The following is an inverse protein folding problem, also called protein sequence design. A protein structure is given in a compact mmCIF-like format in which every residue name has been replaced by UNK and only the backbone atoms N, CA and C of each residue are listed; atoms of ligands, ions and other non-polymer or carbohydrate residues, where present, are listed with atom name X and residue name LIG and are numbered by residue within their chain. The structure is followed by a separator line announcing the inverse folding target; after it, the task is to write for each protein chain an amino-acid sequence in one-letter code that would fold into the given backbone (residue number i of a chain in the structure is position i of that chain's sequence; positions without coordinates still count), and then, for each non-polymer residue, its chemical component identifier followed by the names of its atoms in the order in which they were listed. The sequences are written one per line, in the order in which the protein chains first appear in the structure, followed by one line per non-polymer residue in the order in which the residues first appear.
data_IF_631290934713
#
_entry.id   IF_631290934713
#
_cell.length_a   1.000
_cell.length_b   1.000
_cell.length_c   1.000
_cell.angle_alpha   90.00
_cell.angle_beta   90.00
_cell.angle_gamma   90.00
#
_symmetry.space_group_name_H-M   'P 1'
#
loop_
_entity.id
_entity.type
_entity.pdbx_description
1 polymer ?
#
# COMPACT_ATOMS: atom_id res chain seq x y z
N UNK A 1 19.90 37.44 -29.50
CA UNK A 1 18.88 38.48 -28.24
C UNK A 1 19.07 37.90 -27.05
N UNK A 2 19.99 38.01 -26.09
CA UNK A 2 20.40 37.67 -24.74
C UNK A 2 19.44 38.59 -23.74
N UNK A 3 18.37 37.50 -23.15
CA UNK A 3 16.92 38.57 -22.04
C UNK A 3 18.08 38.46 -20.87
N UNK A 4 18.72 39.40 -20.58
CA UNK A 4 19.26 39.82 -19.28
C UNK A 4 18.00 40.24 -18.23
N UNK A 5 17.17 39.29 -17.56
CA UNK A 5 16.20 39.29 -16.71
C UNK A 5 16.93 40.50 -15.27
N UNK A 6 16.60 41.00 -15.28
CA UNK A 6 16.94 41.90 -13.89
C UNK A 6 16.91 41.34 -12.50
N UNK A 7 18.08 41.43 -11.79
CA UNK A 7 18.26 40.30 -10.23
C UNK A 7 17.23 40.82 -9.70
N UNK A 8 16.66 42.03 -9.63
CA UNK A 8 15.17 42.33 -9.05
C UNK A 8 13.90 41.62 -9.29
N UNK A 9 14.16 40.89 -10.40
CA UNK A 9 12.77 40.52 -11.19
C UNK A 9 13.22 38.91 -10.68
N UNK A 10 14.08 38.70 -10.93
CA UNK A 10 14.64 37.36 -10.44
C UNK A 10 13.94 36.83 -8.75
N UNK A 11 14.53 38.12 -8.33
CA UNK A 11 14.45 38.07 -6.43
C UNK A 11 12.80 37.95 -6.47
N UNK A 12 12.38 38.82 -6.99
CA UNK A 12 11.03 38.79 -6.48
C UNK A 12 9.99 37.05 -7.22
N UNK A 13 10.23 36.66 -8.09
CA UNK A 13 9.96 35.79 -8.72
C UNK A 13 10.00 34.65 -7.82
N UNK A 14 11.75 34.25 -7.14
CA UNK A 14 11.68 33.08 -6.45
C UNK A 14 11.16 33.55 -5.20
N UNK A 15 10.91 34.96 -4.65
CA UNK A 15 10.15 35.16 -3.57
C UNK A 15 8.73 34.41 -3.34
N UNK A 16 8.09 34.88 -4.65
CA UNK A 16 7.00 34.60 -4.49
C UNK A 16 6.46 32.85 -5.09
N UNK A 17 7.72 32.37 -5.23
CA UNK A 17 7.64 31.12 -5.74
C UNK A 17 7.63 29.88 -4.42
N UNK A 18 8.61 30.68 -3.54
CA UNK A 18 8.81 30.08 -2.26
C UNK A 18 7.28 30.49 -1.03
N UNK A 19 6.90 31.42 -1.56
CA UNK A 19 5.60 31.82 -0.51
C UNK A 19 4.11 30.84 -1.10
N UNK A 20 4.28 30.55 -2.26
CA UNK A 20 3.56 29.67 -3.14
C UNK A 20 3.55 28.42 -2.77
N UNK A 21 4.84 27.76 -2.42
CA UNK A 21 5.46 26.18 -2.07
C UNK A 21 4.85 26.22 -0.51
N UNK A 22 5.33 26.72 0.17
CA UNK A 22 5.34 27.12 1.40
C UNK A 22 3.25 27.23 2.21
N UNK A 23 2.47 27.80 0.81
CA UNK A 23 1.13 27.86 1.38
C UNK A 23 0.86 26.22 0.74
N UNK A 24 1.14 25.38 -0.10
CA UNK A 24 0.83 24.35 -1.26
C UNK A 24 1.36 23.27 0.46
N UNK A 25 2.54 23.66 0.79
CA UNK A 25 2.92 22.49 1.57
C UNK A 25 1.80 22.53 3.06
N UNK A 26 1.65 23.86 3.36
CA UNK A 26 1.48 24.23 5.02
C UNK A 26 -0.30 23.60 4.76
N UNK A 27 -0.62 24.13 3.38
CA UNK A 27 -2.43 23.65 2.83
C UNK A 27 -2.46 22.23 3.17
N UNK A 28 -1.14 21.08 2.64
CA UNK A 28 -1.47 19.77 2.65
C UNK A 28 -0.99 18.93 3.96
N UNK A 29 -0.04 19.67 5.02
CA UNK A 29 0.33 19.17 6.32
C UNK A 29 -0.92 19.26 7.15
N UNK A 30 -2.19 20.86 6.89
CA UNK A 30 -2.36 21.31 8.27
C UNK A 30 -4.77 20.93 7.39
N UNK A 31 -4.25 20.28 6.83
CA UNK A 31 -5.86 20.27 6.24
C UNK A 31 -6.38 19.33 6.95
N UNK A 32 -7.91 19.52 7.13
CA UNK A 32 -8.37 18.51 8.07
C UNK A 32 -9.12 17.35 7.34
N UNK A 33 -8.25 16.78 7.50
CA UNK A 33 -8.45 15.05 6.76
C UNK A 33 -9.37 13.65 7.81
N UNK A 34 -9.08 14.57 8.94
CA UNK A 34 -9.45 13.16 9.79
C UNK A 34 -8.54 12.36 10.57
N UNK A 35 -7.83 12.08 9.52
CA UNK A 35 -7.04 11.28 9.43
C UNK A 35 -5.61 11.54 10.10
N UNK A 36 -4.63 11.38 11.39
CA UNK A 36 -3.88 11.58 12.22
C UNK A 36 -2.36 12.11 11.04
N UNK A 37 -1.53 12.71 10.70
CA UNK A 37 -0.28 12.97 10.39
C UNK A 37 0.60 11.77 10.11
N UNK A 38 0.80 11.05 11.54
CA UNK A 38 1.32 9.77 11.94
C UNK A 38 0.98 8.52 11.16
N UNK A 39 -0.41 8.34 10.79
CA UNK A 39 -1.10 7.08 10.62
C UNK A 39 0.19 6.04 9.67
N UNK A 40 0.38 6.75 9.15
CA UNK A 40 1.68 5.50 8.19
C UNK A 40 3.35 5.60 8.72
N UNK A 41 3.87 6.82 9.18
CA UNK A 41 4.71 6.62 9.49
C UNK A 41 5.27 5.90 10.68
N UNK A 42 4.08 5.15 11.97
CA UNK A 42 4.94 4.55 12.82
C UNK A 42 4.28 2.71 12.30
N UNK A 43 4.14 2.70 11.19
CA UNK A 43 4.15 1.22 10.66
C UNK A 43 5.51 0.77 10.67
N UNK A 44 6.14 -0.07 11.00
CA UNK A 44 7.05 -0.74 11.29
C UNK A 44 7.91 -1.64 10.20
N UNK A 45 8.21 -0.89 9.04
CA UNK A 45 8.52 -1.71 7.84
C UNK A 45 9.91 -3.08 8.30
N UNK A 46 10.86 -3.03 9.63
CA UNK A 46 11.97 -3.65 9.50
C UNK A 46 11.27 -5.36 10.61
N UNK A 47 9.91 -5.27 10.53
CA UNK A 47 9.31 -6.16 10.73
C UNK A 47 8.68 -7.20 10.13
N UNK A 48 8.42 -6.62 8.42
CA UNK A 48 7.67 -7.29 7.63
C UNK A 48 8.84 -7.95 6.70
N UNK A 49 8.70 -9.19 6.67
CA UNK A 49 9.68 -9.93 5.57
C UNK A 49 9.81 -9.29 4.10
N UNK A 50 10.78 -9.53 3.80
CA UNK A 50 11.61 -8.62 2.49
C UNK A 50 10.54 -9.13 1.35
N UNK A 51 10.27 -10.51 1.18
CA UNK A 51 9.38 -11.42 0.23
C UNK A 51 7.90 -10.31 -0.03
N UNK A 52 7.16 -10.19 1.26
CA UNK A 52 6.16 -9.69 1.93
C UNK A 52 5.60 -8.25 1.51
N UNK A 53 7.07 -7.08 1.83
CA UNK A 53 7.45 -5.82 1.47
C UNK A 53 7.38 -5.94 -0.39
N UNK A 54 7.81 -6.61 -0.56
CA UNK A 54 8.30 -6.30 -2.15
C UNK A 54 6.92 -6.68 -2.46
N UNK A 55 6.26 -8.34 -2.58
CA UNK A 55 4.80 -8.15 -3.17
C UNK A 55 3.79 -7.12 -3.10
N UNK A 56 4.34 -6.44 -1.68
CA UNK A 56 2.77 -5.41 -1.24
C UNK A 56 3.33 -4.13 -1.53
N UNK A 57 4.32 -4.21 -2.95
CA UNK A 57 4.85 -2.26 -3.46
C UNK A 57 3.92 -2.60 -4.56
N UNK A 58 3.18 -3.60 -4.95
CA UNK A 58 2.05 -3.36 -5.50
C UNK A 58 1.13 -2.20 -5.48
N UNK A 59 0.93 -0.81 -6.81
CA UNK A 59 0.13 0.56 -6.30
C UNK A 59 -1.00 0.52 -6.19
N UNK A 60 -1.94 -1.34 -6.16
CA UNK A 60 -3.38 -1.48 -5.04
C UNK A 60 -3.46 -1.02 -3.26
N UNK A 61 -2.15 -1.93 -2.61
CA UNK A 61 -2.22 -1.93 -1.27
C UNK A 61 -2.19 -0.33 -0.85
N UNK A 62 -1.43 0.74 -1.55
CA UNK A 62 -1.15 2.23 -1.13
C UNK A 62 -2.90 2.42 -0.94
N UNK A 63 -3.38 2.07 -1.51
CA UNK A 63 -4.89 3.13 -1.64
C UNK A 63 -5.72 2.40 -0.69
N UNK A 64 -5.72 0.45 -0.89
CA UNK A 64 -5.81 0.02 0.52
C UNK A 64 -5.97 0.66 2.23
N UNK A 65 -4.83 0.98 1.49
CA UNK A 65 -3.64 1.38 3.35
C UNK A 65 -4.43 2.99 3.65
N UNK A 66 -5.08 4.17 2.35
CA UNK A 66 -5.76 5.09 2.80
C UNK A 66 -7.15 4.62 3.12
N UNK A 67 -7.93 3.51 2.23
CA UNK A 67 -9.47 3.40 2.66
C UNK A 67 -9.31 2.66 3.82
N UNK A 68 -8.32 2.04 4.35
CA UNK A 68 -8.06 1.60 5.74
C UNK A 68 -8.29 2.56 7.35
N UNK A 69 -7.22 3.70 6.99
CA UNK A 69 -6.92 4.67 7.58
C UNK A 69 -8.14 6.00 7.95
N UNK A 70 -9.08 6.00 6.75
CA UNK A 70 -10.23 6.87 6.72
C UNK A 70 -11.03 5.78 7.14
N UNK A 71 -12.00 4.53 6.56
CA UNK A 71 -12.38 3.92 7.77
C UNK A 71 -12.20 3.70 9.36
N UNK A 72 -10.99 3.60 10.04
CA UNK A 72 -10.85 3.95 11.50
C UNK A 72 -10.57 5.31 11.59
N UNK A 73 -10.49 6.60 11.15
CA UNK A 73 -10.66 7.89 11.88
C UNK A 73 -11.75 8.74 11.49
N UNK A 74 -12.56 8.39 9.95
CA UNK A 74 -13.22 9.48 9.68
C UNK A 74 -14.47 8.74 9.90
N UNK A 75 -15.50 9.27 10.37
CA UNK A 75 -16.98 9.09 10.41
C UNK A 75 -17.69 9.02 8.83
N UNK A 76 -18.13 8.25 8.82
CA UNK A 76 -18.58 7.89 7.38
C UNK A 76 -20.09 9.14 7.09
N UNK A 77 -19.78 9.61 6.03
CA UNK A 77 -20.34 10.81 5.60
C UNK A 77 -21.93 10.34 4.60
N UNK A 78 -22.01 8.86 4.57
CA UNK A 78 -23.19 8.55 3.55
C UNK A 78 -22.51 8.42 2.34
N UNK A 79 -23.76 7.60 1.45
CA UNK A 79 -22.91 7.07 -0.05
C UNK A 79 -22.83 8.09 -0.90
N UNK A 80 -22.30 7.62 -2.13
CA UNK A 80 -22.11 9.03 -2.76
C UNK A 80 -21.19 10.16 -2.87
N UNK A 81 -21.09 10.69 -1.10
CA UNK A 81 -20.22 12.20 -0.85
C UNK A 81 -18.44 11.59 -1.69
N UNK A 82 -18.45 12.35 -2.36
CA UNK A 82 -16.77 12.31 -2.54
C UNK A 82 -16.21 12.63 -1.12
N UNK A 83 -14.98 11.77 -1.11
CA UNK A 83 -14.09 11.70 -0.27
C UNK A 83 -12.96 12.57 -0.34
N UNK A 84 -12.72 13.74 -0.39
CA UNK A 84 -11.68 14.22 -0.54
C UNK A 84 -10.48 13.75 0.87
N UNK A 85 -10.16 13.41 1.06
CA UNK A 85 -9.94 12.91 2.68
C UNK A 85 -8.81 11.72 2.01
N UNK A 86 -9.58 10.76 1.12
CA UNK A 86 -8.54 10.04 0.40
C UNK A 86 -7.18 10.59 -0.42
N UNK A 87 -7.83 11.80 -1.40
CA UNK A 87 -6.77 11.83 -1.88
C UNK A 87 -5.58 12.78 -1.57
N UNK A 88 -5.98 13.87 -0.25
CA UNK A 88 -5.03 14.23 0.35
C UNK A 88 -4.69 13.23 1.46
N UNK A 89 -5.11 12.49 2.09
CA UNK A 89 -4.31 11.50 3.13
C UNK A 89 -3.69 10.38 2.00
N UNK A 90 -3.86 10.30 0.98
CA UNK A 90 -2.38 9.31 0.02
C UNK A 90 -1.51 10.22 -0.04
N UNK A 91 -1.73 12.09 -0.81
CA UNK A 91 -0.23 12.34 -0.96
C UNK A 91 0.27 12.84 0.44
N UNK A 92 -0.67 13.01 1.61
CA UNK A 92 0.14 12.77 2.55
C UNK A 92 1.09 11.50 3.18
N UNK A 93 0.31 10.72 2.64
CA UNK A 93 1.07 9.07 2.85
C UNK A 93 1.99 9.08 1.97
N UNK A 94 2.32 9.39 1.21
CA UNK A 94 3.24 9.12 -0.15
C UNK A 94 4.23 10.27 0.32
N UNK A 95 4.00 11.09 0.58
CA UNK A 95 5.47 12.77 1.15
C UNK A 95 5.65 12.30 2.41
N UNK A 96 4.92 11.83 3.33
CA UNK A 96 5.65 12.14 4.79
C UNK A 96 6.27 10.54 5.02
N UNK A 97 5.57 10.02 4.52
CA UNK A 97 5.86 8.20 5.15
C UNK A 97 6.68 7.30 4.00
N UNK A 98 6.29 7.64 2.40
CA UNK A 98 6.79 6.91 1.48
C UNK A 98 5.78 5.74 1.13
N UNK A 99 6.13 4.60 0.29
CA UNK A 99 5.19 3.52 -0.30
C UNK A 99 5.36 2.76 0.65
N UNK A 100 6.08 2.42 1.29
CA UNK A 100 6.66 0.82 1.84
C UNK A 100 6.01 1.06 3.56
N UNK A 101 6.36 2.19 4.10
CA UNK A 101 5.47 2.54 5.24
C UNK A 101 3.63 1.95 4.95
N UNK A 102 3.36 3.08 4.15
CA UNK A 102 1.83 2.38 3.39
C UNK A 102 1.09 0.95 3.58
N UNK A 103 2.32 0.28 2.55
CA UNK A 103 2.11 -0.86 2.42
C UNK A 103 2.11 -1.59 3.53
N UNK A 104 3.23 -1.19 4.56
CA UNK A 104 3.36 -2.20 5.65
C UNK A 104 2.89 -1.40 6.49
N UNK A 105 1.64 -0.14 6.83
CA UNK A 105 -0.06 -0.10 7.39
C UNK A 105 -1.22 -1.10 6.85
N UNK A 106 -0.97 -1.06 5.15
CA UNK A 106 -1.99 -2.27 5.09
C UNK A 106 -1.62 -3.73 5.75
N UNK A 107 -0.71 -4.30 5.44
CA UNK A 107 -0.41 -5.50 5.67
C UNK A 107 -0.77 -5.66 7.29
N UNK A 108 -0.59 -4.70 8.05
CA UNK A 108 -0.30 -4.75 9.61
C UNK A 108 -2.14 -4.71 9.86
N UNK A 109 -3.19 -3.68 9.14
CA UNK A 109 -4.58 -3.99 9.61
C UNK A 109 -5.41 -4.01 8.54
N UNK A 110 -5.23 -4.79 7.09
CA UNK A 110 -5.86 -5.09 6.31
C UNK A 110 -6.47 -6.65 6.96
N UNK A 111 -7.75 -6.41 5.96
CA UNK A 111 -8.70 -7.77 6.62
C UNK A 111 -8.16 -8.72 5.53
N UNK A 112 -7.77 -10.45 5.87
CA UNK A 112 -7.51 -11.14 4.58
C UNK A 112 -8.92 -11.64 4.84
N UNK A 113 -10.00 -11.83 5.60
CA UNK A 113 -10.67 -12.94 5.25
C UNK A 113 -10.94 -13.84 6.68
N UNK A 114 -12.44 -14.65 6.73
CA UNK A 114 -13.05 -14.95 7.73
C UNK A 114 -12.23 -14.28 9.36
N UNK A 115 -12.70 -13.02 9.40
CA UNK A 115 -12.06 -12.96 10.84
C UNK A 115 -10.73 -12.29 11.27
N UNK A 116 -9.62 -12.74 10.06
CA UNK A 116 -8.14 -12.70 10.14
C UNK A 116 -8.04 -11.19 9.83
N UNK A 117 -7.05 -10.39 10.34
CA UNK A 117 -6.32 -9.45 10.17
C UNK A 117 -5.15 -9.09 10.40
N UNK A 118 -4.52 -8.29 9.44
CA UNK A 118 -3.04 -8.38 9.16
C UNK A 118 -2.25 -9.49 9.31
N UNK A 119 -1.01 -9.02 9.03
CA UNK A 119 -0.20 -9.98 8.07
C UNK A 119 0.53 -11.24 8.84
N UNK A 120 0.68 -11.16 9.93
CA UNK A 120 1.22 -11.65 11.62
C UNK A 120 -0.10 -13.04 11.70
N UNK A 121 -1.23 -12.31 11.99
CA UNK A 121 -2.40 -13.47 12.07
C UNK A 121 -2.42 -14.49 10.91
N UNK A 122 -2.19 -13.82 9.72
CA UNK A 122 -2.56 -14.75 8.31
C UNK A 122 -1.44 -15.57 8.65
N UNK A 123 0.00 -15.45 8.76
CA UNK A 123 0.98 -16.26 8.51
C UNK A 123 0.51 -17.42 9.05
N UNK A 124 0.44 -17.45 10.77
CA UNK A 124 -0.08 -18.24 11.36
C UNK A 124 -1.37 -19.24 11.19
N UNK A 125 -2.62 -18.53 10.87
CA UNK A 125 -3.66 -18.92 10.42
C UNK A 125 -4.04 -19.44 9.49
N UNK A 126 -3.74 -18.62 8.00
CA UNK A 126 -3.84 -18.81 6.83
C UNK A 126 -2.96 -20.25 6.34
N UNK A 127 -1.61 -19.71 6.64
CA UNK A 127 -0.66 -20.70 6.35
C UNK A 127 0.49 -21.55 7.17
N UNK A 128 -0.17 -21.72 8.59
CA UNK A 128 0.77 -22.47 9.49
C UNK A 128 2.30 -22.09 9.83
N UNK A 129 2.51 -20.83 9.36
CA UNK A 129 4.18 -20.69 9.20
C UNK A 129 3.82 -19.58 10.72
N UNK A 130 5.60 -19.21 10.39
CA UNK A 130 5.91 -18.36 11.11
C UNK A 130 6.21 -17.21 10.51
N UNK A 131 5.89 -16.07 11.17
CA UNK A 131 6.42 -14.90 10.14
C UNK A 131 7.38 -14.60 8.97
N UNK A 132 8.68 -14.87 9.78
CA UNK A 132 9.84 -15.25 8.34
C UNK A 132 10.00 -16.69 7.35
N UNK A 133 8.81 -17.63 7.67
CA UNK A 133 9.17 -18.70 6.85
C UNK A 133 7.89 -18.22 5.80
N UNK A 134 7.56 -17.52 5.75
CA UNK A 134 6.12 -16.76 4.95
C UNK A 134 7.55 -16.57 3.01
N UNK A 135 6.79 -17.76 2.42
CA UNK A 135 7.64 -17.32 0.84
C UNK A 135 6.69 -16.37 0.06
N UNK A 136 7.68 -15.98 -0.84
CA UNK A 136 6.97 -14.88 -2.22
C UNK A 136 6.19 -15.57 -2.34
N UNK A 137 5.75 -16.38 -2.65
CA UNK A 137 4.17 -17.55 -3.03
C UNK A 137 3.05 -17.24 -2.04
N UNK A 138 3.37 -17.42 -0.81
CA UNK A 138 2.72 -17.00 0.62
C UNK A 138 1.81 -15.70 0.37
N UNK A 139 3.06 -14.73 0.51
CA UNK A 139 3.29 -13.67 0.38
C UNK A 139 2.44 -12.84 -0.79
N UNK A 140 2.00 -13.58 -1.91
CA UNK A 140 1.63 -13.48 -3.29
C UNK A 140 0.11 -13.49 -3.15
N UNK A 141 -0.50 -14.98 -2.49
CA UNK A 141 -1.36 -15.42 -2.62
C UNK A 141 -1.88 -14.62 -0.87
N UNK A 142 -1.46 -14.24 -0.22
CA UNK A 142 -1.87 -13.22 1.10
C UNK A 142 -2.24 -11.69 0.43
N UNK A 143 -1.56 -11.14 -0.09
CA UNK A 143 -2.17 -10.23 -0.76
C UNK A 143 -3.52 -10.07 -1.62
N UNK A 144 -3.86 -11.26 -2.38
CA UNK A 144 -4.54 -11.87 -3.32
C UNK A 144 -6.26 -11.54 -2.27
N UNK A 145 -5.91 -12.44 -1.14
CA UNK A 145 -6.86 -12.23 -0.10
C UNK A 145 -6.92 -10.86 0.47
N UNK A 146 -6.54 -9.97 1.25
CA UNK A 146 -6.61 -8.59 1.42
C UNK A 146 -7.00 -8.21 0.02
N UNK A 147 -6.88 -8.01 -0.61
CA UNK A 147 -7.43 -7.12 -2.08
C UNK A 147 -8.60 -7.38 -2.60
N UNK A 148 -9.29 -8.69 -1.90
CA UNK A 148 -10.31 -9.48 -2.05
C UNK A 148 -11.02 -9.88 -1.06
N UNK A 149 -11.17 -9.75 0.27
CA UNK A 149 -11.47 -10.86 0.90
C UNK A 149 -12.25 -11.54 1.36
N UNK A 150 -13.46 -11.11 0.65
CA UNK A 150 -14.76 -11.83 0.57
C UNK A 150 -15.29 -12.12 -1.23
N UNK A 151 -14.14 -12.27 -1.59
CA UNK A 151 -14.29 -12.48 -3.07
C UNK A 151 -14.94 -14.81 -3.22
N UNK A 152 -15.75 -14.77 -3.35
CA UNK A 152 -15.58 -16.65 -3.91
C UNK A 152 -14.79 -16.94 -4.31
N UNK A 153 -13.90 -16.73 -5.25
CA UNK A 153 -13.09 -17.14 -6.17
C UNK A 153 -11.74 -17.52 -4.90
N UNK A 154 -11.73 -16.95 -4.03
CA UNK A 154 -10.84 -16.93 -2.78
C UNK A 154 -10.56 -18.40 -2.44
N UNK A 155 -11.97 -19.17 -2.43
CA UNK A 155 -11.90 -20.16 -2.05
C UNK A 155 -11.98 -21.84 -3.29
N UNK A 156 -11.58 -21.20 -4.20
CA UNK A 156 -11.53 -21.25 -5.58
C UNK A 156 -9.75 -21.94 -6.09
N UNK A 157 -9.72 -23.32 -6.22
CA UNK A 157 -7.91 -23.30 -6.00
C UNK A 157 -7.61 -22.88 -7.31
N UNK A 158 -8.35 -23.46 -8.35
CA UNK A 158 -7.84 -22.70 -10.20
C UNK A 158 -7.87 -21.59 -10.19
N UNK A 159 -9.15 -20.72 -9.49
CA UNK A 159 -8.72 -19.47 -9.87
C UNK A 159 -8.13 -18.52 -9.18
N UNK A 160 -7.88 -19.02 -7.72
CA UNK A 160 -6.92 -18.49 -6.81
C UNK A 160 -5.42 -18.94 -6.97
N UNK A 161 -5.03 -20.08 -7.54
CA UNK A 161 -3.83 -19.99 -8.33
C UNK A 161 -3.04 -19.28 -9.84
N UNK A 162 -4.36 -19.52 -10.24
CA UNK A 162 -4.08 -18.45 -11.61
C UNK A 162 -3.92 -16.80 -11.31
N UNK A 163 -4.75 -16.48 -10.17
CA UNK A 163 -4.69 -14.63 -9.92
C UNK A 163 -3.35 -15.10 -9.26
N UNK A 164 -2.79 -16.00 -8.13
CA UNK A 164 -1.39 -15.65 -7.96
C UNK A 164 -0.34 -15.98 -8.74
N UNK A 165 0.18 -16.40 -9.67
CA UNK A 165 0.59 -16.36 -10.80
C UNK A 165 0.75 -15.66 -11.52
N UNK A 166 -0.49 -15.11 -12.29
CA UNK A 166 -0.65 -13.39 -12.83
C UNK A 166 0.37 -12.63 -11.78
N UNK A 167 -0.25 -12.35 -10.48
CA UNK A 167 0.76 -11.66 -9.33
C UNK A 167 2.19 -11.59 -9.47
N UNK A 168 2.30 -12.71 -9.61
CA UNK A 168 3.87 -12.93 -9.55
C UNK A 168 4.63 -12.72 -10.67
N UNK A 169 3.84 -12.87 -11.93
CA UNK A 169 4.04 -12.36 -13.52
C UNK A 169 4.40 -10.77 -13.76
N UNK A 170 2.91 -10.26 -12.76
CA UNK A 170 3.06 -8.69 -12.58
C UNK A 170 4.31 -8.21 -12.20
N UNK A 171 4.72 -9.00 -10.57
CA UNK A 171 5.84 -8.33 -10.60
C UNK A 171 7.17 -8.52 -11.04
N UNK A 172 7.31 -9.55 -11.42
CA UNK A 172 8.74 -9.40 -12.44
C UNK A 172 9.01 -8.55 -13.95
N UNK A 173 7.68 -8.52 -14.41
CA UNK A 173 7.77 -7.76 -15.13
C UNK A 173 7.36 -5.83 -14.95
N UNK A 174 7.26 -5.64 -13.60
CA UNK A 174 7.65 -4.70 -13.00
C UNK A 174 9.56 -4.48 -12.35
N UNK A 175 9.64 -5.33 -12.47
CA UNK A 175 11.40 -5.25 -11.89
C UNK A 175 10.87 -5.76 -10.18
N UNK A 176 10.14 -5.63 -9.75
CA UNK A 176 10.01 -5.99 -8.18
C UNK A 176 10.85 -7.50 -7.92
N UNK A 177 10.59 -8.23 -8.39
CA UNK A 177 11.43 -9.30 -8.08
C UNK A 177 11.91 -9.88 -10.08
N UNK A 178 12.94 -10.90 -9.88
CA UNK A 178 13.77 -11.47 -11.13
C UNK A 178 12.81 -12.46 -11.49
N UNK A 179 12.97 -12.46 -12.92
CA UNK A 179 12.00 -13.75 -13.48
C UNK A 179 11.88 -15.03 -12.84
N UNK A 180 13.00 -15.75 -13.04
CA UNK A 180 13.45 -16.84 -12.30
C UNK A 180 13.03 -17.26 -10.57
N UNK A 181 13.02 -16.37 -9.87
CA UNK A 181 12.28 -16.05 -8.63
C UNK A 181 10.90 -16.04 -8.63
N UNK A 182 9.94 -15.43 -9.56
CA UNK A 182 8.64 -15.49 -9.98
C UNK A 182 8.01 -16.63 -10.28
N UNK A 183 9.07 -17.69 -11.03
CA UNK A 183 8.95 -18.39 -12.12
C UNK A 183 9.02 -19.84 -10.58
N UNK A 184 9.87 -19.85 -9.76
CA UNK A 184 10.19 -19.96 -8.74
C UNK A 184 8.85 -20.28 -7.63
N UNK A 185 8.58 -19.16 -7.51
CA UNK A 185 7.44 -19.17 -6.62
C UNK A 185 6.31 -19.76 -7.18
N UNK A 186 6.03 -19.32 -8.13
CA UNK A 186 4.73 -20.03 -9.00
C UNK A 186 4.43 -21.33 -9.20
N UNK A 187 5.76 -22.06 -8.90
CA UNK A 187 5.85 -23.93 -8.42
C UNK A 187 5.40 -24.29 -7.39
N UNK A 188 5.34 -23.53 -6.62
CA UNK A 188 4.83 -23.70 -5.26
C UNK A 188 3.58 -24.33 -4.59
N UNK A 189 3.37 -25.06 -3.61
CA UNK A 189 2.25 -25.48 -3.72
C UNK A 189 0.97 -24.18 -3.14
N UNK A 190 -0.37 -24.32 -3.41
CA UNK A 190 -1.36 -23.14 -3.35
C UNK A 190 -1.62 -23.60 -2.21
N UNK A 191 -1.88 -22.86 -0.81
CA UNK A 191 -1.88 -23.02 0.39
C UNK A 191 -3.46 -21.56 0.37
N UNK A 192 -4.44 -22.64 1.00
CA UNK A 192 -5.52 -21.51 1.21
C UNK A 192 -5.49 -20.63 2.76
N UNK A 193 -6.30 -19.46 2.55
CA UNK A 193 -6.90 -18.78 3.86
C UNK A 193 -8.16 -19.48 4.37
N UNK A 194 -8.24 -20.70 5.03
CA UNK A 194 -9.77 -21.14 5.00
C UNK A 194 -9.54 -22.45 4.70
N UNK A 195 -9.43 -23.27 5.46
CA UNK A 195 -10.17 -24.62 5.87
C UNK A 195 -11.42 -24.83 6.90
#
# INVERSE_FOLDING_TARGET
MTIVLSSKLVERFVRLFLSLMLIVIGGLLFAPTGVPLRVFSDADTAKVPPDLLVAARFERLENYAVRLAISDHVEARGPGMPEPEALLTHLRGRLLSGRDKMATFALEHGYVGRGIFGWVDAASLCFAKLPEELTLSDAATLLIHMRSPSRAWNNQAGDLLERRNALLLEMAENGDVSTEAAAAAATHPLVHCGN
#
